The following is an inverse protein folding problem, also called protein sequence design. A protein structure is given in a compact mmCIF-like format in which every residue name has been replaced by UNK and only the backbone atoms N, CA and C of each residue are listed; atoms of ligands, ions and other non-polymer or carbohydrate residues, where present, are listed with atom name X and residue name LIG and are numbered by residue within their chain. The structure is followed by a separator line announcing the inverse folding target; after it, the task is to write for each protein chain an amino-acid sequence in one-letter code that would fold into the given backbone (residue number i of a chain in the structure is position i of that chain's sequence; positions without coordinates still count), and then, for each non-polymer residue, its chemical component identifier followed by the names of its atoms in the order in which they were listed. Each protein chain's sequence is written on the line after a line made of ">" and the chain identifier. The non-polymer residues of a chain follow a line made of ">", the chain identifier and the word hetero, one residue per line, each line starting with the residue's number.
data_IF_779908403191
#
_entry.id   IF_779908403191
#
_cell.length_a   1.000
_cell.length_b   1.000
_cell.length_c   1.000
_cell.angle_alpha   90.00
_cell.angle_beta   90.00
_cell.angle_gamma   90.00
#
_symmetry.space_group_name_H-M   'P 1'
#
loop_
_entity.id
_entity.type
_entity.pdbx_description
1 polymer ?
#
# COMPACT_ATOMS: atom_id res chain seq x y z
N UNK A 1 3.22 31.59 62.78
CA UNK A 1 2.11 32.20 62.81
C UNK A 1 2.74 33.57 62.61
N UNK A 2 2.17 34.87 61.92
CA UNK A 2 2.03 36.11 61.81
C UNK A 2 3.93 36.86 61.50
N UNK A 3 4.51 37.55 60.93
CA UNK A 3 3.46 38.77 60.05
C UNK A 3 4.66 39.18 59.32
N UNK A 4 5.34 39.40 58.29
CA UNK A 4 4.17 40.64 57.01
C UNK A 4 5.20 42.04 56.73
N UNK A 5 5.99 42.10 55.43
CA UNK A 5 6.13 43.38 55.00
C UNK A 5 7.21 44.36 55.21
N UNK A 6 8.02 44.46 54.22
CA UNK A 6 7.84 45.92 53.23
C UNK A 6 8.31 45.57 51.95
N UNK A 7 7.50 46.13 51.11
CA UNK A 7 7.55 46.84 49.64
C UNK A 7 8.35 48.12 49.65
N UNK A 8 9.29 48.77 48.41
CA UNK A 8 8.60 49.24 47.35
C UNK A 8 9.96 49.41 45.74
N UNK A 9 9.46 49.59 45.39
CA UNK A 9 10.17 49.64 44.01
C UNK A 9 11.38 51.09 43.99
N UNK A 10 12.34 51.24 42.80
CA UNK A 10 11.96 52.48 41.76
C UNK A 10 13.08 52.18 41.18
N UNK A 11 12.93 52.09 39.88
CA UNK A 11 13.56 52.35 38.42
C UNK A 11 14.04 53.29 38.12
N UNK A 12 15.52 53.89 37.01
CA UNK A 12 15.08 53.81 35.68
C UNK A 12 16.03 53.50 35.04
N UNK A 13 15.90 52.96 34.08
CA UNK A 13 15.78 53.06 32.62
C UNK A 13 17.04 54.19 31.74
N UNK A 14 18.39 53.42 31.11
CA UNK A 14 19.39 54.11 30.34
C UNK A 14 19.01 53.50 29.15
N UNK A 15 19.30 54.48 28.43
CA UNK A 15 19.15 54.23 26.47
C UNK A 15 20.42 54.22 25.88
N UNK A 16 20.41 53.07 24.41
CA UNK A 16 21.15 53.00 23.46
C UNK A 16 22.27 51.48 23.67
N UNK A 17 22.15 50.70 22.68
CA UNK A 17 22.06 51.06 21.15
C UNK A 17 22.11 49.87 20.52
N UNK A 18 21.11 49.82 19.91
CA UNK A 18 20.81 48.31 19.17
C UNK A 18 21.95 48.29 18.22
N UNK A 19 22.76 47.74 17.73
CA UNK A 19 23.55 47.60 16.50
C UNK A 19 22.67 46.82 15.40
N UNK A 20 22.01 47.29 14.70
CA UNK A 20 21.64 46.90 13.20
C UNK A 20 22.54 45.96 12.30
N UNK A 21 21.95 44.54 12.73
CA UNK A 21 22.65 43.37 11.80
C UNK A 21 22.55 43.64 10.35
N UNK A 22 23.06 43.33 9.41
CA UNK A 22 23.27 43.79 7.71
C UNK A 22 22.20 42.13 7.55
N UNK A 23 21.09 42.81 6.68
CA UNK A 23 20.51 41.90 6.01
C UNK A 23 21.02 40.89 5.24
N UNK A 24 20.89 39.52 5.85
CA UNK A 24 21.78 38.61 4.93
C UNK A 24 20.52 37.98 3.93
N UNK A 25 20.79 38.70 2.73
CA UNK A 25 19.87 37.89 1.39
C UNK A 25 19.46 36.64 1.43
N UNK A 26 18.11 36.06 2.53
CA UNK A 26 16.85 34.63 2.41
C UNK A 26 17.39 34.15 1.26
N UNK A 27 18.59 33.45 1.12
CA UNK A 27 18.16 32.51 -0.25
C UNK A 27 17.58 31.63 0.32
N UNK A 28 16.52 31.06 -0.90
CA UNK A 28 15.28 30.26 -0.73
C UNK A 28 16.22 29.30 0.11
N UNK A 29 15.35 28.48 1.17
CA UNK A 29 15.82 27.54 2.03
C UNK A 29 14.95 26.71 1.03
N UNK A 30 15.52 25.60 0.80
CA UNK A 30 15.35 24.25 0.29
C UNK A 30 13.92 24.03 1.05
N UNK A 31 12.86 23.40 1.05
CA UNK A 31 11.35 23.35 2.00
C UNK A 31 11.54 21.92 2.50
N UNK A 32 12.76 21.48 3.47
CA UNK A 32 13.20 20.03 4.31
C UNK A 32 12.76 20.87 5.33
N UNK A 33 11.79 20.64 6.08
CA UNK A 33 11.85 21.03 7.70
C UNK A 33 12.12 19.87 8.57
N UNK A 34 13.36 20.20 9.41
CA UNK A 34 13.93 19.34 9.91
C UNK A 34 13.17 18.80 11.42
N UNK A 35 12.93 17.51 11.21
CA UNK A 35 11.84 16.54 12.82
C UNK A 35 13.05 15.91 13.70
N UNK A 36 12.69 16.20 14.80
CA UNK A 36 13.27 15.56 16.03
C UNK A 36 12.68 13.95 16.45
N UNK A 37 12.93 12.78 15.87
CA UNK A 37 12.57 11.30 16.51
C UNK A 37 13.19 11.25 17.30
N UNK A 38 12.12 10.54 18.29
CA UNK A 38 12.51 9.60 19.42
C UNK A 38 12.79 8.27 19.09
N UNK A 39 13.36 7.77 19.37
CA UNK A 39 13.61 6.19 18.53
C UNK A 39 13.49 5.26 19.89
N UNK A 40 13.48 4.13 20.10
CA UNK A 40 14.21 3.12 20.92
C UNK A 40 15.86 2.99 20.80
N UNK A 41 16.26 1.90 21.23
CA UNK A 41 17.90 1.93 21.34
C UNK A 41 18.20 0.92 20.31
N UNK A 42 17.34 0.04 19.87
CA UNK A 42 17.52 -1.51 19.42
C UNK A 42 16.98 -0.58 18.14
N UNK A 43 15.90 0.13 17.61
CA UNK A 43 15.29 0.40 16.73
C UNK A 43 16.33 1.83 15.97
N UNK A 44 16.82 2.53 16.37
CA UNK A 44 17.94 3.46 16.38
C UNK A 44 18.85 2.74 15.67
N UNK A 45 19.50 1.64 16.20
CA UNK A 45 20.32 0.60 15.86
C UNK A 45 20.11 -0.05 14.33
N UNK A 46 18.71 -0.90 14.51
CA UNK A 46 18.47 -1.35 13.15
C UNK A 46 18.24 -0.36 12.20
N UNK A 47 17.73 1.19 11.99
CA UNK A 47 17.43 2.10 11.34
C UNK A 47 18.87 2.20 10.78
N UNK A 48 20.16 2.35 11.31
CA UNK A 48 21.33 2.33 11.26
C UNK A 48 21.40 1.21 10.62
N UNK A 49 21.81 0.32 10.71
CA UNK A 49 21.85 -1.20 9.86
C UNK A 49 21.22 -0.93 8.65
N UNK A 50 19.83 -0.83 8.55
CA UNK A 50 19.30 -0.68 7.02
C UNK A 50 19.52 0.40 6.26
N UNK A 51 19.94 1.49 7.14
CA UNK A 51 20.55 2.75 6.12
C UNK A 51 21.38 2.58 5.82
N UNK A 52 22.51 1.90 5.94
CA UNK A 52 24.02 1.86 5.89
C UNK A 52 23.66 0.27 4.30
N UNK A 53 23.11 -0.56 4.71
CA UNK A 53 22.28 -1.77 3.70
C UNK A 53 21.86 -1.37 2.44
N UNK A 54 20.87 -0.17 2.10
CA UNK A 54 20.34 0.20 1.46
C UNK A 54 20.77 1.79 0.34
N UNK A 55 22.13 1.89 1.47
CA UNK A 55 23.03 3.14 0.98
C UNK A 55 22.71 4.58 1.01
N UNK A 56 22.01 4.47 1.71
CA UNK A 56 21.47 6.04 2.26
C UNK A 56 22.78 7.02 3.00
N UNK A 57 22.33 8.20 2.46
CA UNK A 57 23.96 9.12 3.01
C UNK A 57 23.68 9.09 4.54
N UNK A 58 22.45 9.21 4.84
CA UNK A 58 22.38 9.49 6.88
C UNK A 58 20.87 8.52 7.22
N UNK A 59 21.32 8.46 8.15
CA UNK A 59 19.68 7.69 9.04
C UNK A 59 18.47 8.71 8.96
N UNK A 60 19.12 10.10 8.95
CA UNK A 60 18.35 10.84 8.48
C UNK A 60 17.11 10.52 7.34
N UNK A 61 17.58 10.45 6.22
CA UNK A 61 17.54 10.27 5.32
C UNK A 61 16.32 9.23 4.85
N UNK A 62 17.11 7.77 5.65
CA UNK A 62 16.52 6.22 5.75
C UNK A 62 14.99 6.79 6.14
N UNK A 63 14.62 7.55 7.37
CA UNK A 63 13.68 8.13 8.38
C UNK A 63 12.37 8.72 7.56
N UNK A 64 12.65 9.85 6.63
CA UNK A 64 12.15 10.41 5.92
C UNK A 64 11.80 9.84 4.62
N UNK A 65 11.94 8.74 4.20
CA UNK A 65 11.80 7.85 3.34
C UNK A 65 11.12 6.62 3.70
N UNK A 66 11.21 5.71 5.43
CA UNK A 66 10.33 5.14 5.88
C UNK A 66 8.81 5.84 6.03
N UNK A 67 8.74 7.42 6.49
CA UNK A 67 7.87 7.57 6.47
C UNK A 67 7.04 7.93 5.58
N UNK A 68 7.61 8.35 4.12
CA UNK A 68 6.82 8.54 2.99
C UNK A 68 6.30 7.43 2.03
N UNK A 69 7.24 6.36 2.52
CA UNK A 69 6.50 5.13 1.89
C UNK A 69 5.36 4.38 3.37
N UNK A 70 5.47 4.91 4.67
CA UNK A 70 4.32 4.25 5.77
C UNK A 70 3.24 5.23 5.10
N UNK A 71 3.25 7.02 4.79
CA UNK A 71 1.99 7.23 4.24
C UNK A 71 1.50 7.04 2.82
N UNK A 72 2.44 6.43 1.98
CA UNK A 72 1.89 5.88 0.90
C UNK A 72 1.32 4.48 1.14
N UNK A 73 1.70 3.56 2.49
CA UNK A 73 0.61 2.13 2.63
C UNK A 73 -0.55 2.61 3.59
N UNK A 74 -0.94 3.88 3.76
CA UNK A 74 -2.10 4.22 4.85
C UNK A 74 -2.99 4.91 3.53
N UNK A 75 -2.55 5.66 2.92
CA UNK A 75 -3.27 6.01 1.71
C UNK A 75 -3.60 4.95 0.48
N UNK A 76 -3.54 3.83 0.83
CA UNK A 76 -3.50 2.62 0.04
C UNK A 76 -3.31 2.60 -1.12
N UNK A 77 -2.19 3.82 -1.49
CA UNK A 77 -1.61 3.77 -3.03
C UNK A 77 -0.08 2.23 -2.82
N UNK A 78 -0.78 1.52 -2.92
CA UNK A 78 0.02 -0.08 -3.18
C UNK A 78 0.70 0.03 -4.39
N UNK A 79 1.85 0.45 -5.05
CA UNK A 79 2.47 -0.26 -6.06
C UNK A 79 2.78 -1.23 -5.48
N UNK A 80 1.68 -2.28 -5.88
CA UNK A 80 1.56 -3.67 -6.41
C UNK A 80 2.74 -3.81 -7.31
N UNK A 81 3.59 -4.34 -6.85
CA UNK A 81 4.63 -4.73 -7.55
C UNK A 81 4.44 -6.19 -8.91
N UNK A 82 5.08 -6.02 -9.77
CA UNK A 82 4.25 -6.44 -11.26
C UNK A 82 3.94 -7.88 -11.25
N UNK A 83 4.77 -8.51 -10.14
CA UNK A 83 4.54 -9.96 -9.90
C UNK A 83 3.69 -10.49 -9.11
N UNK A 84 2.43 -9.43 -8.10
CA UNK A 84 1.42 -9.56 -7.53
C UNK A 84 0.29 -9.65 -8.34
N UNK A 85 0.41 -8.43 -9.31
CA UNK A 85 -0.88 -8.11 -10.47
C UNK A 85 -0.56 -9.48 -10.97
N UNK A 86 0.87 -10.10 -11.76
CA UNK A 86 0.71 -11.15 -12.80
C UNK A 86 0.11 -12.53 -12.04
N UNK A 87 0.33 -12.69 -10.84
CA UNK A 87 -0.26 -14.32 -9.97
C UNK A 87 -1.79 -13.85 -10.17
N UNK A 88 -1.90 -12.67 -9.48
CA UNK A 88 -3.86 -12.07 -9.93
C UNK A 88 -4.24 -12.34 -10.89
N UNK A 89 -3.72 -11.81 -12.21
CA UNK A 89 -4.17 -12.16 -13.43
C UNK A 89 -4.12 -13.89 -13.70
N UNK A 90 -2.97 -14.49 -13.30
CA UNK A 90 -2.86 -16.09 -13.49
C UNK A 90 -4.30 -16.92 -12.31
N UNK A 91 -4.43 -16.36 -10.81
CA UNK A 91 -5.77 -16.83 -10.61
C UNK A 91 -6.92 -16.32 -11.07
N UNK A 92 -6.97 -15.14 -11.91
CA UNK A 92 -8.44 -15.15 -12.49
C UNK A 92 -8.94 -15.94 -13.48
N UNK A 93 -7.76 -16.03 -14.72
CA UNK A 93 -7.22 -17.29 -15.44
C UNK A 93 -7.56 -18.96 -15.47
N UNK A 94 -7.16 -19.25 -13.91
CA UNK A 94 -7.77 -20.34 -13.33
C UNK A 94 -8.83 -20.56 -13.29
N UNK A 95 -9.71 -19.84 -12.76
CA UNK A 95 -11.30 -20.02 -11.97
C UNK A 95 -12.19 -19.64 -13.25
N UNK A 96 -11.51 -19.00 -14.51
CA UNK A 96 -11.90 -18.97 -15.63
C UNK A 96 -12.15 -20.21 -16.00
N UNK A 97 -11.00 -21.16 -16.44
CA UNK A 97 -10.39 -22.49 -16.96
C UNK A 97 -11.59 -23.09 -15.75
N UNK A 98 -11.43 -23.26 -14.42
CA UNK A 98 -12.05 -24.09 -13.97
C UNK A 98 -13.90 -24.11 -13.87
N UNK A 99 -14.28 -22.91 -14.23
CA UNK A 99 -15.83 -22.48 -14.51
C UNK A 99 -16.39 -23.21 -15.96
N UNK A 100 -15.29 -22.76 -17.03
CA UNK A 100 -15.54 -23.30 -18.39
C UNK A 100 -15.09 -25.48 -18.17
N UNK A 101 -14.91 -26.25 -17.32
CA UNK A 101 -14.60 -27.11 -17.00
C UNK A 101 -15.37 -27.45 -16.25
N UNK A 102 -16.29 -26.74 -15.42
CA UNK A 102 -17.68 -27.23 -14.85
C UNK A 102 -18.64 -27.23 -15.97
N UNK A 103 -18.77 -26.31 -16.74
CA UNK A 103 -20.01 -26.25 -17.91
C UNK A 103 -19.86 -27.71 -18.31
N UNK A 104 -18.73 -28.14 -18.82
CA UNK A 104 -18.41 -28.94 -19.48
C UNK A 104 -18.73 -30.01 -19.07
N UNK A 105 -18.33 -30.78 -17.87
CA UNK A 105 -19.03 -31.23 -16.37
C UNK A 105 -20.68 -31.54 -17.27
N UNK A 106 -21.65 -30.57 -17.05
CA UNK A 106 -22.54 -30.37 -16.84
C UNK A 106 -22.98 -30.67 -18.30
N UNK A 107 -22.57 -30.13 -18.95
CA UNK A 107 -23.26 -30.55 -20.59
C UNK A 107 -23.13 -31.97 -20.11
N UNK A 108 -21.69 -32.49 -20.69
CA UNK A 108 -21.65 -34.08 -20.83
C UNK A 108 -22.48 -35.05 -19.67
N UNK A 109 -22.97 -34.40 -18.58
CA UNK A 109 -23.67 -35.57 -17.51
C UNK A 109 -24.99 -35.42 -17.80
N UNK A 110 -25.70 -33.96 -18.91
CA UNK A 110 -26.86 -34.08 -18.87
C UNK A 110 -26.94 -35.09 -20.27
N UNK A 111 -26.10 -34.92 -21.64
CA UNK A 111 -25.61 -35.54 -22.73
C UNK A 111 -25.84 -37.40 -22.28
N UNK A 112 -25.09 -37.75 -21.22
CA UNK A 112 -24.76 -39.06 -20.59
C UNK A 112 -26.45 -39.53 -19.95
N UNK A 113 -27.07 -38.42 -18.74
CA UNK A 113 -28.20 -39.05 -18.50
C UNK A 113 -29.72 -39.18 -19.46
N UNK A 114 -29.35 -37.80 -20.48
CA UNK A 114 -30.13 -38.14 -21.84
C UNK A 114 -29.90 -39.26 -22.70
N UNK A 115 -28.79 -39.90 -22.63
CA UNK A 115 -28.27 -41.05 -23.98
C UNK A 115 -28.19 -42.21 -22.27
N UNK A 116 -28.76 -42.04 -21.22
CA UNK A 116 -29.07 -43.27 -20.75
C UNK A 116 -30.60 -43.70 -20.38
N UNK A 117 -31.50 -42.53 -20.67
CA UNK A 117 -33.39 -42.29 -20.34
C UNK A 117 -33.34 -43.25 -22.59
N UNK A 118 -32.97 -42.54 -23.47
CA UNK A 118 -33.90 -43.33 -24.71
C UNK A 118 -33.16 -44.19 -24.36
N UNK A 119 -32.03 -44.98 -23.74
CA UNK A 119 -31.82 -46.22 -23.87
C UNK A 119 -32.39 -47.27 -23.44
N UNK A 120 -32.72 -46.46 -21.71
CA UNK A 120 -34.04 -47.35 -20.79
C UNK A 120 -35.58 -46.88 -21.61
N UNK A 121 -35.53 -46.23 -22.14
CA UNK A 121 -37.42 -46.43 -23.08
C UNK A 121 -37.23 -46.99 -24.28
N UNK A 122 -36.18 -47.18 -24.75
CA UNK A 122 -36.14 -48.12 -26.24
C UNK A 122 -35.95 -47.15 -27.48
N UNK A 123 -35.79 -45.97 -27.00
CA UNK A 123 -35.32 -44.92 -28.12
C UNK A 123 -34.24 -45.03 -28.67
N UNK A 124 -33.99 -45.01 -30.06
CA UNK A 124 -32.73 -45.54 -30.55
C UNK A 124 -32.24 -44.19 -30.54
N UNK A 125 -31.09 -43.38 -30.37
CA UNK A 125 -30.24 -42.40 -30.76
C UNK A 125 -29.36 -42.36 -31.64
N UNK A 126 -29.35 -43.93 -32.43
CA UNK A 126 -28.82 -44.12 -33.73
C UNK A 126 -29.97 -44.24 -34.95
N UNK A 127 -31.25 -43.47 -34.54
CA UNK A 127 -32.73 -43.30 -35.56
C UNK A 127 -33.06 -41.77 -35.24
N UNK A 128 -32.76 -41.11 -34.60
CA UNK A 128 -33.19 -39.39 -34.34
C UNK A 128 -32.40 -39.05 -35.49
N UNK A 129 -33.18 -38.92 -36.47
CA UNK A 129 -32.13 -38.21 -37.88
C UNK A 129 -31.66 -37.21 -37.65
N UNK A 130 -29.91 -36.94 -37.66
CA UNK A 130 -29.21 -36.04 -38.45
C UNK A 130 -29.77 -36.53 -40.03
N UNK A 131 -30.76 -35.74 -40.23
CA UNK A 131 -31.11 -35.93 -41.65
C UNK A 131 -30.95 -35.04 -42.15
N UNK A 132 -29.64 -35.28 -43.26
CA UNK A 132 -28.13 -34.15 -43.78
C UNK A 132 -29.01 -33.26 -44.54
N UNK A 133 -29.75 -32.38 -44.20
CA UNK A 133 -30.53 -31.43 -44.42
C UNK A 133 -29.35 -30.26 -44.88
N UNK A 134 -28.43 -30.39 -46.10
CA UNK A 134 -28.03 -29.38 -46.81
C UNK A 134 -29.12 -27.48 -47.42
N UNK A 135 -29.35 -26.71 -46.26
CA UNK A 135 -29.88 -25.41 -46.91
C UNK A 135 -29.04 -24.67 -46.63
#
# INVERSE_FOLDING_TARGET
>A
MATTQASEKTTPTVHGTQKKRPDTTRGRSSGRQGMFVRLSLDDKQRAEYWADKRGFSSVNEYVAEAVAEKIRRENLDYDLPTLEIARLNELVDQVAALSKNSANLERVVITGFDSLIGLTRGDNYLLDDEDGELV
#
